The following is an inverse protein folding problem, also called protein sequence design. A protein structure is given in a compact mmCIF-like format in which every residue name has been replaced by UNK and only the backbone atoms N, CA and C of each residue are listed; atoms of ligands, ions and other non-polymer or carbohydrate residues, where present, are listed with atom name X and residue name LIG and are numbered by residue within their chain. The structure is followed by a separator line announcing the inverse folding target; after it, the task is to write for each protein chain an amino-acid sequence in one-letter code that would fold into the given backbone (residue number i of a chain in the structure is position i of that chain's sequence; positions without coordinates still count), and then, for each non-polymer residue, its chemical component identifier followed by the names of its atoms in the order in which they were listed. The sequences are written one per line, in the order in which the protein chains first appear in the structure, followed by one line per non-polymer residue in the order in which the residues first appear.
data_IF_454322815879
#
_entry.id   IF_454322815879
#
_cell.length_a   1.000
_cell.length_b   1.000
_cell.length_c   1.000
_cell.angle_alpha   90.00
_cell.angle_beta   90.00
_cell.angle_gamma   90.00
#
_symmetry.space_group_name_H-M   'P 1'
#
loop_
_entity.id
_entity.type
_entity.pdbx_description
1 polymer ?
#
# COMPACT_ATOMS: atom_id res chain seq x y z
N UNK A 1 9.90 -2.34 38.48
CA UNK A 1 9.58 -1.09 37.99
C UNK A 1 9.34 -1.28 36.38
N UNK A 2 8.42 -0.91 35.98
CA UNK A 2 8.12 -0.82 34.21
C UNK A 2 8.58 0.23 33.50
N UNK A 3 9.76 0.98 34.18
CA UNK A 3 10.20 1.79 33.63
C UNK A 3 11.72 1.63 33.41
N UNK A 4 12.74 1.69 32.19
CA UNK A 4 13.59 1.79 31.74
C UNK A 4 14.33 2.78 31.24
N UNK A 5 15.38 3.27 30.97
CA UNK A 5 16.25 4.24 30.73
C UNK A 5 17.70 3.78 29.98
N UNK A 6 17.63 4.29 28.95
CA UNK A 6 18.71 3.54 27.96
C UNK A 6 18.40 2.13 27.23
N UNK A 7 17.58 2.16 27.36
CA UNK A 7 16.60 0.35 26.48
C UNK A 7 17.40 0.45 25.42
N UNK A 8 17.29 1.41 24.52
CA UNK A 8 18.36 1.41 23.10
C UNK A 8 19.79 0.72 23.11
N UNK A 9 20.00 0.98 24.19
CA UNK A 9 21.31 0.67 24.35
C UNK A 9 21.76 -0.72 25.09
N UNK A 10 20.84 -1.44 25.47
CA UNK A 10 20.62 -2.68 25.34
C UNK A 10 20.83 -4.02 24.39
N UNK A 11 21.86 -5.11 24.39
CA UNK A 11 22.03 -6.05 23.58
C UNK A 11 20.26 -6.68 23.19
N UNK A 12 20.00 -7.18 22.36
CA UNK A 12 19.31 -8.22 22.69
C UNK A 12 18.68 -9.05 23.47
N UNK A 13 19.55 -9.77 23.82
CA UNK A 13 19.63 -10.78 25.21
C UNK A 13 18.94 -9.71 26.30
N UNK A 14 19.89 -8.51 26.39
CA UNK A 14 19.47 -7.81 28.23
C UNK A 14 17.70 -7.82 27.39
N UNK A 15 17.74 -6.69 26.35
CA UNK A 15 16.06 -6.62 25.96
C UNK A 15 14.91 -7.61 26.70
N UNK A 16 15.34 -8.81 25.84
CA UNK A 16 14.26 -10.21 25.79
C UNK A 16 14.37 -10.00 27.43
N UNK A 17 15.80 -10.16 28.29
CA UNK A 17 15.84 -10.68 30.06
C UNK A 17 14.48 -9.98 30.56
N UNK A 18 14.65 -8.14 30.31
CA UNK A 18 14.13 -7.42 30.92
C UNK A 18 12.43 -7.52 30.67
N UNK A 19 12.07 -8.12 29.63
CA UNK A 19 10.80 -8.16 28.94
C UNK A 19 10.25 -9.04 29.75
N UNK A 20 11.25 -10.67 29.99
CA UNK A 20 10.63 -11.37 30.15
C UNK A 20 10.40 -11.18 32.52
N UNK A 21 11.40 -10.90 32.69
CA UNK A 21 11.88 -10.27 34.47
C UNK A 21 10.30 -9.05 34.76
N UNK A 22 9.90 -8.49 33.50
CA UNK A 22 9.38 -7.05 34.09
C UNK A 22 7.14 -7.97 34.06
N UNK A 23 6.89 -8.00 32.91
CA UNK A 23 5.57 -9.12 32.37
C UNK A 23 5.64 -10.11 32.45
N UNK A 24 6.40 -11.32 32.37
CA UNK A 24 6.72 -12.72 32.72
C UNK A 24 7.30 -13.27 33.83
N UNK A 25 7.08 -12.42 34.76
CA UNK A 25 7.91 -13.22 36.22
C UNK A 25 7.20 -14.91 36.71
N UNK A 26 6.66 -14.89 36.17
CA UNK A 26 5.67 -16.38 36.58
C UNK A 26 5.95 -17.42 35.65
N UNK A 27 6.40 -17.12 34.72
CA UNK A 27 6.72 -18.23 33.55
C UNK A 27 7.29 -18.55 33.47
N UNK A 28 7.99 -19.69 33.63
CA UNK A 28 8.95 -20.46 33.25
C UNK A 28 9.52 -21.06 31.97
N UNK A 29 10.67 -20.20 31.97
CA UNK A 29 11.52 -19.95 30.17
C UNK A 29 10.59 -18.82 29.70
N UNK A 30 10.50 -17.85 30.17
CA UNK A 30 9.89 -17.06 29.40
C UNK A 30 10.45 -16.41 27.87
N UNK A 31 11.80 -16.38 28.07
CA UNK A 31 12.80 -16.52 26.47
C UNK A 31 12.33 -17.13 25.57
N UNK A 32 11.80 -18.42 25.46
CA UNK A 32 11.81 -19.48 24.60
C UNK A 32 10.50 -19.01 23.67
N UNK A 33 9.54 -18.45 24.58
CA UNK A 33 8.34 -17.25 23.85
C UNK A 33 9.25 -16.46 22.94
N UNK A 34 10.25 -15.36 22.81
CA UNK A 34 10.59 -15.34 21.83
C UNK A 34 11.72 -15.91 20.75
N UNK A 35 12.51 -16.69 21.52
CA UNK A 35 13.56 -17.70 20.59
C UNK A 35 13.02 -18.64 19.83
N UNK A 36 11.37 -19.02 19.90
CA UNK A 36 11.17 -19.45 19.08
C UNK A 36 10.40 -19.29 17.69
N UNK A 37 10.20 -17.74 18.09
CA UNK A 37 10.13 -16.79 16.10
C UNK A 37 11.85 -16.56 16.18
N UNK A 38 12.64 -16.86 16.42
CA UNK A 38 14.31 -16.16 16.20
C UNK A 38 14.34 -17.46 14.21
N UNK A 39 15.20 -16.87 13.73
CA UNK A 39 15.64 -17.73 12.26
C UNK A 39 16.51 -19.11 12.98
N UNK A 40 16.72 -20.10 12.88
CA UNK A 40 17.85 -20.51 12.65
C UNK A 40 19.24 -20.29 12.27
N UNK A 41 19.06 -20.12 10.99
CA UNK A 41 19.92 -19.46 10.54
C UNK A 41 20.26 -18.13 11.10
N UNK A 42 21.69 -17.94 11.30
CA UNK A 42 22.35 -16.95 12.41
C UNK A 42 22.41 -15.44 11.56
N UNK A 43 22.73 -15.91 10.15
CA UNK A 43 23.15 -14.64 9.43
C UNK A 43 21.36 -13.98 8.68
N UNK A 44 20.64 -14.58 8.85
CA UNK A 44 19.62 -14.33 8.23
C UNK A 44 19.08 -13.87 9.40
N UNK A 45 18.96 -14.30 10.91
CA UNK A 45 18.35 -13.31 11.79
C UNK A 45 19.06 -12.01 11.88
N UNK A 46 20.16 -11.78 12.12
CA UNK A 46 20.77 -10.63 12.37
C UNK A 46 20.41 -9.57 10.92
N UNK A 47 20.30 -10.25 9.38
CA UNK A 47 19.81 -9.73 8.96
C UNK A 47 18.24 -8.63 9.13
N UNK A 48 17.37 -9.74 9.54
CA UNK A 48 15.79 -9.62 10.49
C UNK A 48 15.96 -8.35 11.21
N UNK A 49 17.33 -8.46 12.37
CA UNK A 49 17.34 -7.63 13.90
C UNK A 49 17.64 -6.52 12.99
N UNK A 50 18.43 -5.93 12.40
CA UNK A 50 18.91 -4.76 11.27
C UNK A 50 17.69 -3.64 10.82
N UNK A 51 16.52 -4.74 10.17
CA UNK A 51 15.56 -3.89 10.02
C UNK A 51 14.47 -2.78 10.52
N UNK A 52 15.02 -2.49 12.17
CA UNK A 52 14.03 -2.22 12.63
C UNK A 52 15.22 -2.00 13.69
N UNK A 53 15.45 -0.89 14.95
CA UNK A 53 15.40 -0.73 15.99
C UNK A 53 15.01 -1.43 17.25
N UNK A 54 15.72 -1.92 18.20
CA UNK A 54 14.79 -2.58 19.30
C UNK A 54 14.31 -4.16 19.06
N UNK A 55 14.38 -4.24 18.10
CA UNK A 55 14.48 -6.11 17.51
C UNK A 55 14.43 -6.64 18.46
N UNK A 56 13.78 -7.41 19.02
CA UNK A 56 13.92 -8.85 20.49
C UNK A 56 13.37 -10.01 19.67
N UNK A 57 12.51 -10.08 18.69
CA UNK A 57 11.93 -11.25 17.75
C UNK A 57 11.17 -10.86 16.23
N UNK A 58 11.20 -11.95 15.49
CA UNK A 58 10.25 -11.87 14.16
C UNK A 58 9.34 -12.06 14.73
N UNK A 59 7.88 -11.26 13.75
CA UNK A 59 6.86 -11.67 13.56
C UNK A 59 6.52 -11.82 12.15
N UNK A 60 6.16 -12.98 11.63
CA UNK A 60 5.91 -13.42 10.28
C UNK A 60 4.54 -13.29 9.74
N UNK A 61 4.30 -13.36 9.05
CA UNK A 61 3.73 -13.02 7.95
C UNK A 61 3.54 -13.94 7.12
N UNK A 62 2.45 -14.60 6.34
CA UNK A 62 2.17 -15.75 5.59
C UNK A 62 2.69 -15.14 4.03
N UNK A 63 3.61 -15.67 3.70
CA UNK A 63 4.33 -15.16 2.08
C UNK A 63 3.18 -15.91 0.98
N UNK A 64 2.01 -15.80 -0.02
CA UNK A 64 1.27 -16.74 -0.53
C UNK A 64 1.38 -16.21 -1.95
N UNK A 65 0.84 -17.04 -2.87
CA UNK A 65 0.96 -16.42 -4.59
C UNK A 65 -0.66 -16.25 -5.19
N UNK A 66 -0.89 -15.80 -5.80
CA UNK A 66 -2.43 -15.62 -6.63
C UNK A 66 -2.04 -15.71 -8.11
N UNK A 67 -2.21 -17.17 -8.83
CA UNK A 67 -1.86 -17.39 -10.27
C UNK A 67 -2.51 -16.31 -10.84
N UNK A 68 -2.80 -16.85 -12.82
CA UNK A 68 -3.26 -16.19 -13.44
C UNK A 68 -4.24 -14.77 -13.79
N UNK A 69 -3.28 -14.05 -13.34
CA UNK A 69 -2.65 -12.63 -13.52
C UNK A 69 -2.56 -12.38 -15.00
N UNK A 70 -3.93 -12.32 -15.69
CA UNK A 70 -3.36 -12.07 -17.75
C UNK A 70 -3.72 -10.64 -17.99
N UNK A 71 -2.72 -9.68 -17.57
CA UNK A 71 -2.36 -7.99 -17.93
C UNK A 71 -2.04 -7.48 -18.98
N UNK A 72 -2.31 -7.43 -19.86
CA UNK A 72 -1.86 -6.80 -20.79
C UNK A 72 -1.39 -7.52 -21.89
N UNK A 73 -2.49 -8.93 -21.94
CA UNK A 73 -1.99 -9.96 -22.85
C UNK A 73 -0.47 -11.05 -22.17
N UNK A 74 -0.20 -10.58 -21.17
CA UNK A 74 1.01 -11.27 -20.22
C UNK A 74 0.30 -12.04 -18.55
N UNK A 75 0.91 -13.37 -18.67
CA UNK A 75 0.28 -13.67 -17.90
C UNK A 75 1.39 -13.83 -16.37
N UNK A 76 0.80 -13.81 -15.18
CA UNK A 76 1.85 -13.40 -14.02
C UNK A 76 1.10 -14.48 -12.85
N UNK A 77 1.90 -14.28 -12.13
CA UNK A 77 1.79 -15.06 -10.84
C UNK A 77 2.23 -14.09 -9.56
N UNK A 78 1.39 -13.53 -8.79
CA UNK A 78 1.38 -11.94 -8.09
C UNK A 78 1.85 -12.76 -6.29
N UNK A 79 3.20 -12.29 -5.99
CA UNK A 79 3.32 -12.95 -4.39
C UNK A 79 2.62 -12.20 -3.58
N UNK A 80 1.99 -12.12 -2.51
CA UNK A 80 1.41 -11.78 -1.64
C UNK A 80 1.64 -12.02 0.01
N UNK A 81 1.52 -10.92 0.76
CA UNK A 81 1.97 -10.94 2.39
C UNK A 81 0.70 -10.55 2.98
N UNK A 82 0.57 -11.44 3.76
CA UNK A 82 -0.90 -10.83 4.60
C UNK A 82 -1.74 -11.54 5.46
N UNK A 83 -1.83 -11.14 6.59
CA UNK A 83 -2.86 -11.77 7.51
C UNK A 83 -4.00 -12.49 7.38
N UNK A 84 -4.62 -11.58 6.72
CA UNK A 84 -6.07 -11.72 7.05
C UNK A 84 -6.75 -13.05 5.66
N UNK A 85 -7.22 -13.85 6.52
CA UNK A 85 -7.69 -15.04 5.61
C UNK A 85 -8.56 -14.55 3.96
N UNK A 86 -9.00 -15.63 3.17
CA UNK A 86 -9.58 -15.25 1.76
C UNK A 86 -9.48 -13.83 1.14
N UNK A 87 -8.17 -13.07 1.43
CA UNK A 87 -7.33 -12.09 0.11
C UNK A 87 -6.95 -12.85 -1.09
N UNK A 88 -6.17 -13.64 -0.12
CA UNK A 88 -5.35 -14.50 -1.53
C UNK A 88 -6.21 -15.24 -2.59
N UNK A 89 -7.03 -15.61 -2.02
CA UNK A 89 -8.15 -16.82 -2.11
C UNK A 89 -9.47 -15.79 -3.48
N UNK A 90 -9.76 -15.02 -3.01
CA UNK A 90 -10.03 -13.94 -3.46
C UNK A 90 -10.20 -13.32 -4.78
N UNK A 91 -8.22 -12.70 -4.30
CA UNK A 91 -7.19 -12.27 -5.85
C UNK A 91 -7.23 -13.29 -6.81
N UNK A 92 -7.24 -14.74 -6.72
CA UNK A 92 -6.62 -15.75 -7.71
C UNK A 92 -8.35 -15.90 -8.26
N UNK A 93 -9.28 -15.83 -7.71
CA UNK A 93 -10.39 -16.33 -8.29
C UNK A 93 -11.01 -15.43 -9.21
N UNK A 94 -10.67 -13.82 -8.75
CA UNK A 94 -11.17 -12.81 -9.83
C UNK A 94 -10.06 -13.00 -11.20
N UNK A 95 -8.87 -13.17 -10.77
CA UNK A 95 -7.73 -13.26 -11.93
C UNK A 95 -8.16 -14.27 -12.57
N UNK A 96 -8.48 -16.05 -12.55
CA UNK A 96 -9.09 -17.06 -13.24
C UNK A 96 -10.06 -16.50 -13.77
N UNK A 97 -11.42 -15.89 -13.57
CA UNK A 97 -12.86 -15.08 -14.30
C UNK A 97 -12.40 -14.31 -15.11
N UNK A 98 -11.36 -13.25 -14.96
CA UNK A 98 -11.09 -12.20 -15.60
C UNK A 98 -10.03 -12.71 -17.12
N UNK A 99 -9.34 -13.98 -16.74
CA UNK A 99 -8.81 -14.59 -17.93
C UNK A 99 -9.30 -14.86 -18.74
N UNK A 100 -10.45 -15.87 -18.63
CA UNK A 100 -11.65 -15.88 -19.76
C UNK A 100 -12.14 -14.72 -20.47
N UNK A 101 -11.72 -13.73 -20.00
CA UNK A 101 -13.13 -12.95 -20.44
C UNK A 101 -11.46 -11.53 -20.90
N UNK A 102 -10.26 -11.99 -21.68
CA UNK A 102 -9.67 -11.33 -22.12
C UNK A 102 -8.25 -10.39 -21.07
N UNK A 103 -8.73 -11.29 -19.67
CA UNK A 103 -7.80 -10.44 -18.57
C UNK A 103 -7.85 -8.83 -18.42
N UNK A 104 -6.94 -8.43 -17.82
CA UNK A 104 -6.77 -7.06 -17.23
C UNK A 104 -6.29 -5.91 -18.33
N UNK A 105 -6.52 -4.64 -18.59
CA UNK A 105 -6.30 -3.59 -19.30
C UNK A 105 -5.49 -2.75 -18.19
N UNK A 106 -4.41 -2.38 -18.88
CA UNK A 106 -3.82 -1.15 -17.76
C UNK A 106 -2.88 -0.23 -18.41
N UNK A 107 -2.80 1.17 -18.36
CA UNK A 107 -2.56 2.19 -18.71
C UNK A 107 -1.62 2.87 -17.63
N UNK A 108 -0.11 3.12 -17.48
CA UNK A 108 0.08 4.01 -16.30
C UNK A 108 0.11 5.37 -17.28
N UNK A 109 -0.68 6.05 -16.09
CA UNK A 109 -0.69 7.70 -16.70
C UNK A 109 0.21 8.61 -16.71
N UNK A 110 0.83 8.50 -15.77
CA UNK A 110 1.88 9.46 -15.51
C UNK A 110 2.68 8.67 -14.26
N UNK A 111 4.14 9.68 -13.53
CA UNK A 111 5.00 9.08 -12.95
C UNK A 111 5.42 9.86 -11.86
N UNK A 112 5.28 10.93 -11.97
CA UNK A 112 5.79 12.00 -11.27
C UNK A 112 5.67 12.42 -10.06
N UNK A 113 6.49 12.76 -9.21
CA UNK A 113 6.61 12.34 -7.90
C UNK A 113 6.67 14.08 -7.13
N UNK A 114 6.55 14.62 -6.24
CA UNK A 114 6.22 15.73 -5.97
C UNK A 114 6.74 15.60 -4.26
N UNK A 115 7.39 17.00 -4.36
CA UNK A 115 7.69 17.29 -2.88
C UNK A 115 8.01 18.70 -2.75
N UNK A 116 8.16 19.39 -1.81
CA UNK A 116 7.95 20.92 -1.09
C UNK A 116 9.18 20.97 -0.09
N UNK A 117 9.15 22.41 -0.24
CA UNK A 117 10.03 23.52 0.71
C UNK A 117 9.04 24.44 1.24
N UNK A 118 8.42 24.23 2.86
CA UNK A 118 7.66 24.68 3.38
C UNK A 118 8.08 25.80 4.15
N UNK A 119 8.07 27.21 4.01
CA UNK A 119 8.20 28.80 4.51
C UNK A 119 7.27 29.64 4.43
N UNK A 120 7.49 30.41 5.50
CA UNK A 120 6.76 31.76 5.81
C UNK A 120 7.72 32.83 5.00
N UNK A 121 6.79 33.94 4.68
CA UNK A 121 7.32 35.43 4.26
C UNK A 121 6.72 36.05 4.39
N UNK A 122 7.28 37.34 5.37
CA UNK A 122 6.46 38.18 5.89
C UNK A 122 6.82 40.22 4.99
N UNK A 123 7.24 39.92 4.04
CA UNK A 123 7.71 41.08 3.09
C UNK A 123 6.27 41.10 2.08
N UNK A 124 6.93 41.73 1.03
CA UNK A 124 5.74 41.70 -0.26
C UNK A 124 5.79 40.90 -1.18
N UNK A 125 4.62 40.20 -1.71
CA UNK A 125 4.67 38.81 -2.64
C UNK A 125 5.81 39.25 -3.77
N UNK A 126 5.73 40.66 -4.65
CA UNK A 126 6.22 40.48 -5.43
C UNK A 126 7.73 40.72 -5.60
N UNK A 127 8.61 41.01 -4.63
CA UNK A 127 9.86 40.43 -4.02
C UNK A 127 9.99 39.68 -3.70
N UNK A 128 9.26 38.18 -3.02
CA UNK A 128 9.28 37.14 -3.23
C UNK A 128 9.66 36.46 -4.57
N UNK A 129 8.53 36.86 -5.65
CA UNK A 129 8.45 35.97 -7.02
C UNK A 129 9.44 36.88 -7.85
N UNK A 130 10.44 37.87 -7.90
CA UNK A 130 11.45 38.62 -8.10
C UNK A 130 12.56 37.73 -7.91
N UNK A 131 12.58 37.84 -6.92
CA UNK A 131 13.37 36.76 -6.24
C UNK A 131 13.93 35.20 -6.66
N UNK A 132 12.51 34.99 -7.00
CA UNK A 132 12.65 33.04 -7.20
C UNK A 132 12.77 33.16 -7.98
N UNK A 133 12.58 33.99 -9.08
CA UNK A 133 12.84 33.84 -10.80
C UNK A 133 14.36 34.11 -10.62
N UNK A 134 15.48 34.87 -10.30
CA UNK A 134 16.18 35.27 -10.01
C UNK A 134 16.83 33.78 -9.68
N UNK A 135 16.86 33.60 -8.48
CA UNK A 135 17.56 32.43 -7.84
C UNK A 135 16.98 30.83 -8.15
N UNK A 136 16.06 30.49 -8.91
CA UNK A 136 15.44 29.04 -9.29
C UNK A 136 16.77 28.64 -10.36
N UNK A 137 17.10 29.49 -11.15
CA UNK A 137 17.96 28.45 -12.32
C UNK A 137 19.54 28.10 -11.12
N UNK A 138 19.47 28.66 -10.19
CA UNK A 138 21.01 28.60 -9.26
C UNK A 138 20.38 27.33 -8.38
N UNK A 139 19.07 27.21 -8.11
CA UNK A 139 18.61 26.07 -6.89
C UNK A 139 18.52 24.87 -8.10
N UNK A 140 18.93 25.08 -9.11
CA UNK A 140 18.72 23.95 -10.24
C UNK A 140 20.06 23.59 -9.84
N UNK A 141 20.92 24.57 -10.61
CA UNK A 141 22.61 24.06 -10.72
C UNK A 141 22.82 23.37 -9.69
N UNK A 142 22.64 23.91 -8.23
CA UNK A 142 23.25 23.64 -7.12
C UNK A 142 22.84 22.35 -6.95
N UNK A 143 21.50 21.38 -7.11
CA UNK A 143 21.22 20.29 -7.20
C UNK A 143 21.95 19.41 -7.71
N UNK A 144 22.63 19.72 -9.22
CA UNK A 144 23.18 18.89 -9.88
C UNK A 144 23.94 17.95 -9.42
N UNK A 145 24.70 17.93 -8.22
CA UNK A 145 25.74 17.01 -7.86
C UNK A 145 24.48 15.42 -7.17
N UNK A 146 23.53 15.91 -6.82
CA UNK A 146 22.47 14.86 -6.31
C UNK A 146 21.42 14.12 -7.54
N UNK A 147 21.57 15.35 -8.55
CA UNK A 147 20.43 15.04 -9.57
C UNK A 147 21.73 14.35 -10.75
N UNK A 148 22.52 14.33 -11.11
CA UNK A 148 23.78 13.48 -12.58
C UNK A 148 23.28 12.46 -12.22
N UNK A 149 23.13 11.24 -11.10
CA UNK A 149 23.37 10.14 -11.45
C UNK A 149 21.24 9.67 -12.15
N UNK A 150 20.60 10.18 -11.50
CA UNK A 150 19.21 10.18 -12.05
C UNK A 150 18.66 10.47 -13.27
N UNK A 151 19.65 11.68 -13.94
CA UNK A 151 19.27 12.65 -15.23
C UNK A 151 20.14 11.64 -16.20
N UNK A 152 21.44 11.22 -15.90
CA UNK A 152 22.00 10.03 -16.79
C UNK A 152 20.99 9.01 -17.59
N UNK A 153 20.30 8.26 -16.41
CA UNK A 153 19.12 7.11 -16.75
C UNK A 153 17.69 7.29 -17.44
N UNK A 154 17.68 9.25 -17.52
CA UNK A 154 16.95 9.65 -18.31
C UNK A 154 14.83 9.93 -17.28
N UNK A 155 15.43 10.40 -16.00
CA UNK A 155 15.06 10.50 -14.40
C UNK A 155 15.63 11.84 -13.66
N UNK A 156 15.07 12.49 -12.95
CA UNK A 156 15.48 13.99 -12.38
C UNK A 156 14.17 14.95 -11.94
N UNK A 157 14.40 16.21 -11.63
CA UNK A 157 13.51 16.82 -11.48
C UNK A 157 12.83 17.52 -12.88
N UNK A 158 11.66 17.24 -12.74
CA UNK A 158 10.84 18.13 -13.61
C UNK A 158 10.44 19.21 -13.90
N UNK A 159 10.11 19.91 -12.74
CA UNK A 159 9.76 20.95 -12.50
C UNK A 159 10.40 21.60 -11.16
N UNK A 160 10.19 23.42 -10.77
CA UNK A 160 10.29 23.38 -9.75
C UNK A 160 9.74 25.02 -9.45
N UNK A 161 8.66 25.05 -8.96
CA UNK A 161 7.50 26.26 -8.53
C UNK A 161 7.13 27.40 -7.60
N UNK A 162 7.42 28.21 -7.38
CA UNK A 162 6.87 28.96 -6.28
C UNK A 162 5.26 28.84 -6.07
N UNK A 163 4.96 28.51 -5.19
CA UNK A 163 3.51 28.40 -4.67
C UNK A 163 3.05 29.46 -3.62
N UNK A 164 1.78 30.50 -4.38
CA UNK A 164 1.67 31.06 -3.11
C UNK A 164 0.43 30.36 -2.35
N UNK A 165 0.63 29.71 -0.89
CA UNK A 165 -0.66 29.41 0.05
C UNK A 165 -1.35 30.39 0.94
N UNK A 166 -1.25 31.51 1.05
CA UNK A 166 -1.59 32.77 2.02
C UNK A 166 -3.13 32.67 2.19
N UNK A 167 -3.70 32.18 1.39
CA UNK A 167 -5.35 31.97 0.93
C UNK A 167 -5.55 30.87 2.39
N UNK A 168 -4.84 29.60 2.28
CA UNK A 168 -4.96 28.73 3.57
C UNK A 168 -4.25 29.15 4.70
N UNK A 169 -3.11 29.46 4.73
CA UNK A 169 -2.27 30.29 6.31
C UNK A 169 -1.53 31.33 5.99
N UNK A 170 -1.71 32.19 6.41
CA UNK A 170 -0.92 33.64 6.67
C UNK A 170 0.34 33.72 6.65
N UNK A 171 1.32 34.46 5.47
CA UNK A 171 2.17 34.45 4.77
C UNK A 171 3.06 33.34 4.24
N UNK A 172 2.33 32.01 4.04
CA UNK A 172 2.75 31.07 3.87
C UNK A 172 2.26 30.66 2.04
N UNK A 173 4.36 30.36 2.10
CA UNK A 173 4.67 29.69 0.37
C UNK A 173 5.32 28.40 0.74
N UNK A 174 5.15 27.70 -0.59
CA UNK A 174 6.24 26.68 -1.24
C UNK A 174 6.96 26.75 -2.32
N UNK A 175 8.13 25.97 -1.87
CA UNK A 175 8.59 25.89 -3.49
C UNK A 175 8.41 24.44 -3.59
N UNK A 176 7.55 23.97 -4.62
CA UNK A 176 7.08 22.82 -5.33
C UNK A 176 7.49 22.61 -6.52
N UNK A 177 8.55 21.28 -6.19
CA UNK A 177 8.93 20.59 -7.02
C UNK A 177 8.72 19.08 -7.75
N UNK A 178 8.65 18.72 -9.09
CA UNK A 178 8.08 17.35 -9.37
C UNK A 178 9.46 16.99 -9.73
N UNK A 179 9.31 15.41 -9.27
CA UNK A 179 10.61 14.33 -9.74
C UNK A 179 9.99 13.13 -10.94
N UNK A 180 10.57 12.97 -11.53
CA UNK A 180 10.52 11.51 -12.15
C UNK A 180 11.89 10.68 -11.48
N UNK A 181 11.30 9.51 -11.13
CA UNK A 181 12.66 8.52 -10.42
C UNK A 181 12.83 7.47 -10.81
N UNK A 182 12.15 7.31 -12.06
CA UNK A 182 12.35 5.83 -12.67
C UNK A 182 11.96 4.90 -12.00
N UNK A 183 12.56 3.82 -11.60
CA UNK A 183 12.42 2.32 -10.53
C UNK A 183 12.71 2.48 -9.70
N UNK A 184 12.95 3.95 -8.95
CA UNK A 184 12.96 4.13 -7.67
C UNK A 184 12.35 4.80 -6.83
N UNK A 185 11.58 4.32 -5.93
CA UNK A 185 10.81 5.32 -5.00
C UNK A 185 10.69 6.47 -4.97
N UNK A 186 11.89 6.92 -4.63
CA UNK A 186 12.87 8.30 -4.52
C UNK A 186 13.01 8.88 -3.38
N UNK A 187 12.63 8.62 -2.34
CA UNK A 187 12.58 9.75 -0.68
C UNK A 187 13.90 10.33 -1.07
N UNK A 188 14.26 9.42 -0.79
CA UNK A 188 16.13 9.79 -0.21
C UNK A 188 16.41 10.84 -1.15
N UNK A 189 16.81 10.64 -2.47
CA UNK A 189 16.77 11.65 -3.58
C UNK A 189 15.73 13.02 -3.83
N UNK A 190 14.70 12.80 -3.46
CA UNK A 190 13.78 14.14 -3.72
C UNK A 190 13.53 14.60 -1.99
N UNK A 191 13.80 14.34 -1.14
CA UNK A 191 14.51 14.90 0.00
C UNK A 191 15.66 15.52 0.02
N UNK A 192 17.10 15.21 -0.52
CA UNK A 192 18.70 16.04 -0.57
C UNK A 192 18.14 16.82 -1.77
N UNK A 193 17.28 16.87 -2.46
CA UNK A 193 17.14 18.04 -3.68
C UNK A 193 16.11 19.47 -2.94
N UNK A 194 15.25 18.82 -2.04
CA UNK A 194 14.38 19.90 -1.53
C UNK A 194 15.72 20.61 -0.34
N UNK A 195 16.19 19.39 0.10
CA UNK A 195 17.04 20.14 0.97
C UNK A 195 18.08 21.29 0.41
N UNK A 196 18.75 21.10 -0.68
CA UNK A 196 19.74 21.58 -1.84
C UNK A 196 18.96 22.97 -1.95
N UNK A 197 17.74 22.89 -2.34
CA UNK A 197 16.56 23.65 -3.15
C UNK A 197 16.71 24.80 -1.38
N UNK A 198 16.22 24.35 -0.43
CA UNK A 198 16.16 25.55 1.00
C UNK A 198 17.78 25.77 1.80
N UNK A 199 18.36 25.34 0.88
CA UNK A 199 20.08 25.71 1.44
C UNK A 199 20.45 27.20 0.44
N UNK A 200 20.35 26.30 -0.88
CA UNK A 200 20.05 28.14 -1.60
C UNK A 200 19.37 28.96 -1.58
N UNK A 201 18.05 28.70 -1.07
CA UNK A 201 16.98 30.04 -0.51
C UNK A 201 17.79 30.85 0.46
N UNK A 202 18.37 30.01 1.62
CA UNK A 202 18.56 30.41 2.94
C UNK A 202 19.91 31.68 2.27
N UNK A 203 20.93 30.99 1.43
CA UNK A 203 21.76 31.62 1.39
C UNK A 203 21.88 33.02 0.27
N UNK A 204 20.82 33.05 -0.82
CA UNK A 204 20.46 34.15 -1.54
C UNK A 204 19.67 35.09 -0.54
N UNK A 205 18.69 34.58 0.13
CA UNK A 205 17.84 35.11 0.96
C UNK A 205 18.58 36.22 1.53
N UNK A 206 19.16 35.77 2.32
CA UNK A 206 20.65 36.36 3.42
C UNK A 206 20.95 37.53 2.70
N UNK A 207 21.33 37.50 1.26
CA UNK A 207 22.34 38.29 0.87
C UNK A 207 21.21 39.32 0.24
N UNK A 208 20.06 39.07 -0.33
CA UNK A 208 19.24 40.20 -0.68
C UNK A 208 18.23 40.93 0.70
N UNK A 209 18.61 42.12 0.11
CA UNK A 209 17.77 43.02 1.38
C UNK A 209 16.47 43.11 1.44
N UNK A 210 15.93 42.73 0.26
CA UNK A 210 14.20 42.37 0.33
C UNK A 210 13.60 41.38 1.09
N UNK A 211 14.15 40.46 1.10
CA UNK A 211 13.78 39.43 1.37
C UNK A 211 14.60 38.72 3.19
N UNK A 212 16.12 39.49 3.43
CA UNK A 212 16.86 38.91 4.46
C UNK A 212 15.85 40.27 5.70
N UNK A 213 15.80 38.68 6.82
CA UNK A 213 15.09 38.39 8.14
C UNK A 213 13.47 38.93 8.08
N UNK A 214 13.28 38.85 6.67
CA UNK A 214 11.47 38.74 6.40
C UNK A 214 11.24 36.66 6.43
N UNK A 215 11.90 36.05 5.95
CA UNK A 215 11.40 34.83 5.63
C UNK A 215 12.16 33.60 6.83
N UNK A 216 11.54 32.77 6.96
CA UNK A 216 11.62 31.32 7.86
C UNK A 216 11.38 30.22 7.34
N UNK A 217 12.25 29.52 6.77
CA UNK A 217 12.21 28.07 6.29
C UNK A 217 11.61 27.05 6.98
N UNK A 218 10.72 26.32 7.10
CA UNK A 218 10.09 25.77 8.35
C UNK A 218 10.68 23.68 8.22
N UNK A 219 10.49 23.66 7.15
CA UNK A 219 10.98 22.26 6.10
C UNK A 219 11.22 21.97 5.03
N UNK A 220 11.68 20.97 4.51
CA UNK A 220 12.02 20.35 3.43
C UNK A 220 11.43 18.73 3.02
N UNK A 221 10.35 18.46 2.66
CA UNK A 221 9.85 16.91 2.47
C UNK A 221 9.18 16.86 1.44
N UNK A 222 9.43 15.44 1.00
CA UNK A 222 8.74 14.56 0.18
C UNK A 222 6.85 14.86 0.29
N UNK A 223 6.34 14.62 -0.96
CA UNK A 223 4.61 13.82 -0.39
C UNK A 223 4.09 12.99 -0.88
N UNK A 224 3.47 11.98 0.14
CA UNK A 224 2.95 10.87 -0.17
C UNK A 224 1.79 10.94 -1.24
N UNK A 225 0.91 11.84 -1.06
CA UNK A 225 -0.06 12.30 -2.22
C UNK A 225 0.57 13.24 -3.57
N UNK A 226 1.03 12.08 -4.35
CA UNK A 226 0.92 12.33 -5.71
C UNK A 226 0.22 11.98 -6.39
N UNK A 227 -0.64 12.66 -7.39
CA UNK A 227 -1.65 12.69 -7.41
C UNK A 227 -1.10 12.64 -9.74
N UNK A 228 -0.23 12.73 -9.79
CA UNK A 228 0.67 12.80 -11.30
C UNK A 228 1.20 11.57 -11.15
N UNK A 229 1.31 10.22 -10.25
CA UNK A 229 1.69 9.24 -10.08
C UNK A 229 1.20 7.87 -10.40
N UNK A 230 0.22 7.97 -11.45
CA UNK A 230 -0.99 7.25 -11.50
C UNK A 230 -0.99 6.59 -12.44
N UNK A 231 -2.22 5.00 -12.09
CA UNK A 231 -1.99 4.05 -12.59
C UNK A 231 -3.27 3.59 -12.75
N UNK A 232 -4.01 3.22 -13.83
CA UNK A 232 -5.35 3.13 -14.16
C UNK A 232 -5.34 1.19 -15.00
N UNK A 233 -6.43 0.76 -14.06
CA UNK A 233 -6.56 -0.93 -14.31
C UNK A 233 -8.20 -0.64 -14.54
N UNK A 234 -8.16 -2.05 -15.66
CA UNK A 234 -9.68 -1.80 -16.36
C UNK A 234 -10.11 -3.66 -16.43
N UNK A 235 -11.09 -3.81 -16.36
CA UNK A 235 -11.66 -5.48 -16.70
C UNK A 235 -13.06 -4.95 -17.79
N UNK A 236 -13.38 -5.57 -19.00
CA UNK A 236 -14.61 -5.32 -19.43
C UNK A 236 -14.69 -6.40 -20.02
N UNK A 237 -16.12 -7.15 -19.94
CA UNK A 237 -16.61 -7.87 -20.85
C UNK A 237 -18.41 -7.38 -21.68
N UNK A 238 -18.46 -8.38 -22.42
CA UNK A 238 -20.35 -8.13 -23.37
C UNK A 238 -21.15 -8.09 -21.71
N UNK A 239 -22.04 -7.81 -21.89
CA UNK A 239 -22.89 -8.21 -20.51
C UNK A 239 -23.94 -9.38 -20.42
N UNK A 240 -24.05 -10.01 -21.60
CA UNK A 240 -24.55 -11.16 -21.27
C UNK A 240 -23.40 -12.41 -20.94
N UNK A 241 -22.37 -12.04 -20.38
CA UNK A 241 -21.39 -13.04 -20.41
C UNK A 241 -20.84 -12.80 -19.10
N UNK A 242 -21.41 -11.77 -18.54
CA UNK A 242 -20.75 -11.54 -16.82
C UNK A 242 -21.65 -12.36 -15.81
N UNK A 243 -21.14 -12.73 -15.23
CA UNK A 243 -21.77 -14.22 -14.22
C UNK A 243 -21.03 -13.76 -12.72
N UNK A 244 -22.11 -13.37 -12.31
CA UNK A 244 -21.49 -13.07 -10.31
C UNK A 244 -22.37 -14.42 -9.54
N UNK A 245 -21.99 -15.16 -8.83
CA UNK A 245 -22.62 -16.31 -8.50
C UNK A 245 -23.78 -17.03 -9.06
N UNK A 246 -25.03 -16.33 -8.66
CA UNK A 246 -26.74 -16.85 -9.03
C UNK A 246 -27.12 -15.87 -10.24
N UNK A 247 -26.15 -14.37 -10.24
CA UNK A 247 -26.57 -13.70 -10.79
C UNK A 247 -26.23 -13.55 -12.23
N UNK A 248 -26.91 -13.49 -13.36
CA UNK A 248 -26.23 -13.01 -14.78
C UNK A 248 -26.67 -12.29 -15.41
N UNK A 249 -25.69 -11.81 -16.54
CA UNK A 249 -25.97 -10.85 -17.97
C UNK A 249 -26.39 -9.60 -16.97
N UNK A 250 -27.63 -8.41 -17.95
CA UNK A 250 -28.18 -8.02 -17.11
C UNK A 250 -28.36 -7.54 -15.74
N UNK A 251 -28.63 -8.28 -15.05
CA UNK A 251 -29.17 -8.45 -13.42
C UNK A 251 -27.43 -8.18 -12.91
N UNK A 252 -26.33 -9.32 -13.04
CA UNK A 252 -25.31 -8.75 -12.60
C UNK A 252 -24.69 -7.69 -12.89
N UNK A 253 -24.66 -7.11 -14.10
CA UNK A 253 -24.42 -5.91 -14.46
C UNK A 253 -24.76 -4.76 -13.97
N UNK A 254 -25.69 -4.82 -13.90
CA UNK A 254 -26.99 -3.38 -12.98
C UNK A 254 -26.70 -3.67 -11.50
N UNK A 255 -26.65 -4.42 -10.82
CA UNK A 255 -26.47 -4.55 -9.42
C UNK A 255 -25.25 -4.31 -9.00
N UNK A 256 -24.57 -4.67 -9.65
CA UNK A 256 -22.65 -4.05 -9.79
C UNK A 256 -22.43 -3.17 -9.88
N UNK A 257 -23.48 -2.02 -11.16
CA UNK A 257 -23.23 -0.49 -11.12
C UNK A 257 -23.65 -0.18 -10.04
N UNK A 258 -24.60 -0.61 -9.42
CA UNK A 258 -25.71 0.18 -8.11
C UNK A 258 -24.83 0.28 -7.29
N UNK A 259 -23.76 -1.46 -7.23
CA UNK A 259 -23.28 -1.14 -5.88
C UNK A 259 -21.91 0.16 -5.19
N UNK A 260 -21.45 0.14 -6.46
CA UNK A 260 -20.64 1.14 -6.76
C UNK A 260 -20.95 2.19 -6.63
N UNK A 261 -21.93 2.90 -7.45
CA UNK A 261 -22.76 4.17 -6.95
C UNK A 261 -23.32 4.36 -5.93
N UNK A 262 -23.15 3.24 -5.05
CA UNK A 262 -23.79 3.84 -3.28
C UNK A 262 -22.43 3.57 -2.98
N UNK A 263 -21.24 2.80 -3.78
CA UNK A 263 -19.96 3.40 -2.65
C UNK A 263 -19.52 5.09 -2.91
N UNK A 264 -19.57 5.06 -4.16
CA UNK A 264 -19.34 6.52 -4.83
C UNK A 264 -20.74 7.91 -3.92
N UNK A 265 -21.68 7.44 -3.31
CA UNK A 265 -22.27 8.11 -3.08
C UNK A 265 -22.48 7.96 -1.42
N UNK A 266 -22.06 7.43 -0.62
CA UNK A 266 -22.00 7.04 0.73
C UNK A 266 -20.68 7.09 1.37
N UNK A 267 -20.28 8.06 2.17
CA UNK A 267 -18.50 8.02 2.63
C UNK A 267 -18.65 6.87 3.44
N UNK A 268 -19.24 6.00 4.53
CA UNK A 268 -19.26 4.80 5.10
C UNK A 268 -19.09 3.54 4.23
N UNK A 269 -19.54 3.98 3.26
CA UNK A 269 -19.54 2.67 2.21
C UNK A 269 -18.29 3.04 1.34
N UNK A 270 -18.19 4.14 0.67
CA UNK A 270 -16.53 4.74 0.05
C UNK A 270 -15.34 3.86 0.62
N UNK A 271 -15.78 4.24 2.56
CA UNK A 271 -14.40 3.74 3.10
C UNK A 271 -13.71 2.10 3.33
N UNK A 272 -15.41 1.64 3.50
CA UNK A 272 -15.47 0.07 3.15
C UNK A 272 -14.98 -1.12 2.22
N UNK A 273 -15.05 0.07 0.96
CA UNK A 273 -15.03 -0.26 -0.58
C UNK A 273 -13.45 -0.08 -0.40
N UNK A 274 -12.92 1.17 -0.25
CA UNK A 274 -11.58 1.10 -0.27
C UNK A 274 -10.25 0.72 0.48
N UNK A 275 -10.88 -0.03 1.62
CA UNK A 275 -10.23 -1.02 2.43
C UNK A 275 -10.13 -1.75 1.56
N UNK A 276 -11.19 -2.99 1.09
CA UNK A 276 -11.46 -4.03 0.17
C UNK A 276 -10.46 -3.74 -1.32
N UNK A 277 -10.17 -2.66 -1.43
CA UNK A 277 -8.57 -2.60 -2.76
C UNK A 277 -7.62 -2.85 -1.65
N UNK A 278 -7.62 -1.70 -1.06
CA UNK A 278 -6.07 -1.99 0.06
C UNK A 278 -5.78 -3.22 0.14
N UNK A 279 -6.41 -4.36 0.32
CA UNK A 279 -6.44 -5.61 1.20
C UNK A 279 -5.39 -5.99 -0.23
N UNK A 280 -5.83 -6.03 -1.25
CA UNK A 280 -5.13 -6.80 -2.30
C UNK A 280 -3.54 -5.89 -2.62
N UNK A 281 -3.81 -4.66 -2.85
CA UNK A 281 -2.98 -3.82 -2.98
C UNK A 281 -1.93 -4.06 -1.93
N UNK A 282 -1.91 -3.63 -0.96
CA UNK A 282 -1.05 -4.05 0.57
C UNK A 282 -0.50 -4.86 0.65
N UNK A 283 -1.10 -6.35 0.30
CA UNK A 283 -0.34 -7.51 0.12
C UNK A 283 0.36 -7.85 -1.04
N UNK A 284 0.73 -7.29 -2.14
CA UNK A 284 1.50 -7.39 -3.29
C UNK A 284 2.95 -6.40 -2.43
N UNK A 285 2.64 -5.05 -1.93
CA UNK A 285 3.13 -3.97 -1.38
C UNK A 285 4.34 -4.29 -0.48
N UNK A 286 3.58 -5.03 0.41
CA UNK A 286 4.62 -6.07 1.36
C UNK A 286 5.36 -6.63 0.86
N UNK A 287 4.62 -7.82 0.17
CA UNK A 287 5.84 -8.53 -0.65
C UNK A 287 6.58 -8.32 -1.53
N UNK A 288 6.77 -6.93 -2.29
CA UNK A 288 7.76 -6.21 -2.65
C UNK A 288 8.77 -5.41 -2.53
N UNK A 289 8.40 -5.14 -0.90
CA UNK A 289 9.20 -4.30 -0.06
C UNK A 289 9.04 -2.84 -0.26
N UNK A 290 8.14 -2.54 -0.67
CA UNK A 290 7.60 -1.10 -0.89
C UNK A 290 6.69 -0.54 0.60
N UNK A 291 6.72 0.79 0.68
CA UNK A 291 6.30 1.30 1.61
C UNK A 291 4.14 1.25 1.69
N UNK A 292 3.67 0.09 2.22
CA UNK A 292 2.53 0.50 2.05
C UNK A 292 1.49 1.61 3.13
N UNK A 293 2.21 2.20 3.97
CA UNK A 293 1.69 3.51 4.74
C UNK A 293 1.68 4.34 3.46
N UNK A 294 2.68 4.63 2.67
CA UNK A 294 2.85 5.66 1.74
C UNK A 294 1.73 5.74 0.80
N UNK A 295 1.53 4.18 0.22
CA UNK A 295 0.18 3.95 -0.84
C UNK A 295 -0.97 4.06 0.07
N UNK A 296 -1.40 3.75 0.79
CA UNK A 296 -2.95 4.03 1.43
C UNK A 296 -2.77 5.43 2.08
N UNK A 297 -1.84 6.38 2.33
CA UNK A 297 -2.36 7.64 2.55
C UNK A 297 -2.66 8.46 0.92
N UNK A 298 -1.71 8.12 0.37
CA UNK A 298 -1.81 8.97 -1.24
C UNK A 298 -3.48 8.58 -1.84
N UNK A 299 -3.55 6.84 -1.60
CA UNK A 299 -4.70 6.72 -2.31
C UNK A 299 -6.00 7.41 -1.69
N UNK A 300 -5.99 7.17 -0.81
CA UNK A 300 -7.15 7.81 0.54
C UNK A 300 -6.96 9.08 0.69
N UNK A 301 -6.05 10.06 0.27
CA UNK A 301 -6.09 11.36 -0.21
C UNK A 301 -6.61 11.57 -1.88
N UNK A 302 -6.34 11.12 -2.54
CA UNK A 302 -6.91 10.90 -3.86
C UNK A 302 -8.38 10.56 -4.29
N UNK A 303 -8.65 9.45 -3.35
CA UNK A 303 -10.25 9.26 -2.84
C UNK A 303 -10.88 10.58 -2.63
N UNK A 304 -10.42 11.49 -2.26
CA UNK A 304 -11.07 12.98 -1.62
C UNK A 304 -10.76 13.87 -2.47
N UNK A 305 -9.79 13.46 -3.45
CA UNK A 305 -9.49 14.88 -4.76
C UNK A 305 -10.47 15.69 -4.99
N UNK A 306 -11.80 15.54 -4.74
CA UNK A 306 -12.91 15.92 -5.10
C UNK A 306 -13.78 16.90 -4.59
N UNK A 307 -13.02 16.81 -3.24
CA UNK A 307 -13.36 17.51 -2.02
C UNK A 307 -14.61 16.66 -1.00
N UNK A 308 -14.62 15.84 -1.78
CA UNK A 308 -15.33 14.40 -0.75
C UNK A 308 -14.94 13.10 -1.18
N UNK A 309 -15.11 12.18 0.04
CA UNK A 309 -14.31 10.87 0.19
C UNK A 309 -15.23 9.94 -1.01
N UNK A 310 -14.51 8.85 -2.07
CA UNK A 310 -15.53 8.98 -2.55
C UNK A 310 -14.34 7.36 -2.97
N UNK A 311 -15.33 6.48 -3.86
CA UNK A 311 -14.81 4.88 -4.36
C UNK A 311 -13.64 5.28 -5.44
N UNK A 312 -12.68 4.67 -4.97
CA UNK A 312 -11.17 4.22 -6.26
C UNK A 312 -11.48 4.09 -7.24
N UNK A 313 -12.66 3.16 -7.36
CA UNK A 313 -13.49 2.48 -8.57
C UNK A 313 -14.77 2.54 -9.34
N UNK A 314 -14.84 2.30 -9.91
CA UNK A 314 -15.83 2.84 -10.92
C UNK A 314 -16.62 1.92 -12.01
N UNK A 315 -17.91 1.21 -12.00
CA UNK A 315 -17.97 0.48 -13.33
C UNK A 315 -19.45 1.03 -13.80
N UNK A 316 -19.68 0.95 -15.22
CA UNK A 316 -20.36 1.12 -16.26
C UNK A 316 -20.97 0.37 -17.13
N UNK A 317 -22.14 0.31 -18.07
CA UNK A 317 -22.39 0.24 -19.27
C UNK A 317 -22.34 1.12 -19.91
N UNK A 318 -21.80 0.18 -21.68
CA UNK A 318 -21.93 1.59 -22.64
C UNK A 318 -21.74 0.36 -23.66
N UNK A 319 -23.34 0.81 -24.32
CA UNK A 319 -23.53 -0.11 -25.24
C UNK A 319 -23.94 -2.02 -24.49
N UNK A 320 -23.48 -2.74 -25.10
CA UNK A 320 -23.70 -3.87 -24.64
C UNK A 320 -22.43 -4.50 -23.56
N UNK A 321 -21.78 -3.67 -23.19
CA UNK A 321 -20.55 -4.00 -22.69
C UNK A 321 -20.31 -3.39 -21.40
N UNK A 322 -20.15 -4.55 -20.03
CA UNK A 322 -19.78 -3.94 -19.05
C UNK A 322 -18.30 -3.47 -18.68
N UNK A 323 -18.08 -2.11 -17.99
CA UNK A 323 -16.49 -1.92 -17.35
C UNK A 323 -16.47 -1.49 -16.34
N UNK A 324 -15.46 -2.36 -15.69
CA UNK A 324 -15.40 -1.75 -14.12
C UNK A 324 -13.76 -1.76 -14.00
N UNK A 325 -13.42 -0.31 -13.79
CA UNK A 325 -11.74 0.17 -13.90
C UNK A 325 -11.99 0.31 -12.60
N UNK A 326 -10.23 0.52 -11.88
CA UNK A 326 -9.92 1.32 -10.68
C UNK A 326 -8.63 2.54 -11.40
N UNK A 327 -8.45 3.61 -10.63
CA UNK A 327 -7.47 4.30 -11.11
C UNK A 327 -7.10 5.27 -9.66
N UNK A 328 -6.01 5.05 -9.20
CA UNK A 328 -4.80 5.15 -8.09
C UNK A 328 -3.58 5.67 -7.99
N UNK A 329 -3.20 6.57 -7.28
CA UNK A 329 -1.70 7.16 -7.44
C UNK A 329 -0.70 5.58 -6.78
N UNK A 330 0.19 5.08 -7.23
CA UNK A 330 0.88 4.19 -6.69
C UNK A 330 2.49 4.50 -7.23
N UNK A 331 3.30 5.41 -5.93
CA UNK A 331 4.50 5.22 -5.93
C UNK A 331 5.92 4.12 -5.84
N UNK A 332 5.48 3.89 -6.78
CA UNK A 332 6.56 2.58 -6.24
C UNK A 332 7.79 2.37 -6.70
N UNK A 333 8.83 1.57 -5.99
CA UNK A 333 10.51 1.11 -6.47
C UNK A 333 10.18 -0.07 -6.19
N UNK A 334 10.97 -0.86 -7.34
CA UNK A 334 11.78 -1.94 -7.87
C UNK A 334 13.47 -1.90 -6.88
N UNK A 335 14.31 -0.91 -6.83
CA UNK A 335 15.55 -1.07 -6.49
C UNK A 335 15.73 0.10 -5.56
N UNK A 336 16.66 -0.42 -4.42
CA UNK A 336 16.86 0.54 -3.44
C UNK A 336 15.95 0.08 -2.09
N UNK A 337 16.06 0.45 -0.95
CA UNK A 337 15.98 0.09 0.21
C UNK A 337 15.84 -1.49 0.42
N UNK A 338 14.41 -2.34 0.87
CA UNK A 338 14.39 -3.60 0.97
C UNK A 338 14.20 -4.43 -0.30
N UNK A 339 14.13 -4.13 -1.24
CA UNK A 339 14.42 -4.50 -2.80
C UNK A 339 15.65 -5.89 -2.63
N UNK A 340 16.19 -4.79 -2.22
CA UNK A 340 17.79 -5.68 -2.44
C UNK A 340 18.36 -6.26 -0.98
N UNK A 341 17.69 -6.49 0.11
CA UNK A 341 18.24 -6.39 1.40
C UNK A 341 17.66 -8.11 1.28
N UNK A 342 15.90 -7.90 1.39
CA UNK A 342 15.13 -8.79 2.22
C UNK A 342 15.56 -10.07 1.02
N UNK A 343 15.34 -11.52 1.27
CA UNK A 343 15.31 -12.22 0.10
C UNK A 343 14.29 -12.76 0.24
N UNK A 344 13.36 -12.72 0.76
CA UNK A 344 11.99 -13.21 0.16
C UNK A 344 11.17 -11.60 -0.62
N UNK A 345 11.53 -10.61 -0.78
CA UNK A 345 11.12 -9.78 -1.53
C UNK A 345 11.84 -9.53 -2.74
N UNK A 346 13.10 -9.98 -2.59
CA UNK A 346 13.79 -10.73 -3.95
C UNK A 346 13.31 -11.62 -5.14
N UNK A 347 12.83 -12.80 -4.13
CA UNK A 347 12.30 -13.81 -4.33
C UNK A 347 10.79 -13.43 -5.05
N UNK A 348 9.86 -12.32 -4.43
CA UNK A 348 8.58 -11.73 -4.88
C UNK A 348 9.12 -11.16 -6.21
N UNK A 349 10.13 -10.38 -6.63
CA UNK A 349 10.70 -9.85 -7.37
C UNK A 349 10.86 -10.74 -8.65
N UNK A 350 11.21 -11.75 -8.46
CA UNK A 350 11.69 -12.86 -9.23
C UNK A 350 10.49 -13.41 -9.84
N UNK A 351 9.78 -13.91 -8.84
CA UNK A 351 8.52 -14.61 -9.53
C UNK A 351 7.17 -13.43 -10.13
N UNK A 352 7.50 -11.87 -10.83
CA UNK A 352 7.33 -11.25 -11.11
C UNK A 352 8.37 -11.24 -12.08
N UNK A 353 9.21 -11.64 -12.62
CA UNK A 353 10.09 -11.69 -13.60
C UNK A 353 10.61 -10.03 -14.01
N UNK A 354 10.76 -10.00 -12.55
CA UNK A 354 11.88 -8.49 -12.28
C UNK A 354 11.12 -7.37 -12.96
N UNK A 355 9.60 -7.11 -13.11
CA UNK A 355 9.27 -5.95 -13.10
C UNK A 355 10.12 -4.47 -12.92
N UNK A 356 9.72 -3.53 -14.04
CA UNK A 356 10.30 -2.20 -13.78
C UNK A 356 9.32 -1.57 -12.87
N UNK A 357 9.25 -0.26 -12.31
CA UNK A 357 8.17 -0.03 -11.71
C UNK A 357 6.70 0.83 -12.03
N UNK A 358 6.83 0.65 -13.47
CA UNK A 358 5.55 1.00 -14.30
C UNK A 358 5.27 -0.35 -14.16
N UNK A 359 5.53 -1.82 -14.76
CA UNK A 359 4.66 -2.94 -14.66
C UNK A 359 4.63 -3.21 -13.30
N UNK A 360 5.16 -2.99 -11.96
CA UNK A 360 4.81 -3.30 -10.94
C UNK A 360 3.08 -2.12 -10.12
N UNK A 361 3.69 -1.22 -10.74
CA UNK A 361 2.25 -0.32 -10.59
C UNK A 361 1.34 -0.88 -11.68
N UNK A 362 1.00 -1.55 -12.53
CA UNK A 362 0.00 -1.92 -13.79
C UNK A 362 0.06 -3.46 -12.51
N UNK A 363 0.76 -4.38 -12.42
CA UNK A 363 0.21 -5.39 -11.49
C UNK A 363 -0.47 -5.28 -10.07
N UNK A 364 -0.16 -4.00 -9.26
CA UNK A 364 -0.51 -3.82 -8.13
C UNK A 364 -2.05 -3.14 -8.27
N UNK A 365 -2.27 -2.45 -9.32
CA UNK A 365 -3.63 -1.83 -9.55
C UNK A 365 -4.22 -3.07 -9.87
N UNK A 366 -4.40 -3.87 -11.19
CA UNK A 366 -4.94 -5.01 -10.98
C UNK A 366 -4.92 -6.02 -9.72
N UNK A 367 -4.48 -6.14 -9.00
CA UNK A 367 -4.73 -6.99 -7.47
C UNK A 367 -5.92 -6.07 -6.84
N UNK A 368 -5.26 -5.19 -6.91
CA UNK A 368 -6.67 -4.11 -6.32
C UNK A 368 -7.78 -4.33 -6.84
N UNK A 369 -8.01 -4.09 -8.52
CA UNK A 369 -9.14 -4.52 -9.27
C UNK A 369 -9.65 -6.01 -8.73
N UNK A 370 -9.32 -6.65 -8.80
CA UNK A 370 -9.63 -8.09 -8.58
C UNK A 370 -9.96 -8.43 -7.36
N UNK A 371 -9.38 -8.04 -6.12
CA UNK A 371 -9.41 -8.00 -4.82
C UNK A 371 -11.35 -7.26 -4.97
N UNK A 372 -11.67 -6.06 -5.53
CA UNK A 372 -12.78 -5.23 -5.49
C UNK A 372 -13.22 -5.60 -5.84
N UNK A 373 -13.76 -6.68 -6.79
CA UNK A 373 -14.14 -7.41 -8.00
C UNK A 373 -14.81 -8.29 -6.67
N UNK A 374 -14.34 -9.19 -6.67
CA UNK A 374 -14.70 -10.20 -5.35
C UNK A 374 -15.29 -9.92 -4.70
N UNK A 375 -15.02 -8.60 -3.93
CA UNK A 375 -15.90 -8.33 -2.67
C UNK A 375 -17.03 -7.85 -2.89
N UNK A 376 -16.86 -7.24 -4.07
CA UNK A 376 -18.59 -6.50 -4.47
C UNK A 376 -19.56 -7.64 -5.39
N UNK A 377 -18.70 -8.81 -5.90
CA UNK A 377 -19.07 -9.64 -6.33
C UNK A 377 -19.66 -10.61 -4.65
N UNK A 378 -19.47 -10.84 -4.35
CA UNK A 378 -19.64 -11.20 -2.72
C UNK A 378 -21.10 -10.54 -2.20
N UNK A 379 -20.88 -9.04 -2.15
CA UNK A 379 -22.10 -8.40 -1.34
C UNK A 379 -23.34 -8.47 -2.05
N UNK A 380 -23.12 -8.70 -3.53
CA UNK A 380 -24.20 -8.41 -4.47
C UNK A 380 -25.00 -9.63 -4.60
N UNK A 381 -24.07 -10.71 -4.14
CA UNK A 381 -24.90 -12.32 -4.06
C UNK A 381 -24.98 -12.82 -3.12
N UNK A 382 -24.34 -13.88 -2.41
CA UNK A 382 -24.66 -14.66 -1.25
C UNK A 382 -24.32 -13.72 -0.14
N UNK A 383 -23.46 -12.80 0.32
CA UNK A 383 -23.09 -12.05 1.14
C UNK A 383 -22.07 -12.38 1.45
N UNK A 384 -21.81 -11.29 2.46
CA UNK A 384 -19.71 -11.36 2.84
C UNK A 384 -19.88 -12.93 3.90
N UNK A 385 -20.61 -13.03 4.90
CA UNK A 385 -20.29 -14.11 5.82
C UNK A 385 -20.54 -15.57 5.11
N UNK A 386 -21.67 -16.29 4.54
CA UNK A 386 -21.76 -17.24 3.60
C UNK A 386 -20.17 -17.45 3.20
N UNK A 387 -19.68 -16.69 2.51
CA UNK A 387 -17.86 -16.83 1.60
C UNK A 387 -17.08 -17.38 2.51
N UNK A 388 -16.80 -16.47 3.99
CA UNK A 388 -15.70 -16.65 4.65
C UNK A 388 -15.73 -17.71 5.92
N UNK A 389 -17.22 -18.45 5.92
CA UNK A 389 -17.70 -19.69 7.18
C UNK A 389 -16.58 -20.47 6.84
N UNK A 390 -16.01 -21.13 5.81
CA UNK A 390 -15.11 -22.43 5.63
C UNK A 390 -13.52 -22.48 6.17
N UNK A 391 -13.12 -20.96 6.48
CA UNK A 391 -11.97 -20.17 6.78
C UNK A 391 -12.13 -19.53 8.32
N UNK A 392 -13.43 -19.23 8.73
CA UNK A 392 -13.41 -18.74 9.99
C UNK A 392 -14.07 -20.42 11.08
N UNK A 393 -14.42 -20.81 10.12
CA UNK A 393 -14.60 -22.79 11.44
C UNK A 393 -13.38 -23.11 11.13
N UNK A 394 -12.27 -22.99 10.18
CA UNK A 394 -10.88 -23.89 10.59
C UNK A 394 -9.90 -23.07 11.21
N UNK A 395 -10.67 -21.95 11.32
CA UNK A 395 -9.50 -20.72 12.41
C UNK A 395 -10.24 -21.09 14.24
N UNK A 396 -11.26 -21.45 14.35
CA UNK A 396 -12.16 -22.06 15.50
C UNK A 396 -11.79 -23.66 15.90
N UNK A 397 -11.12 -24.26 14.66
CA UNK A 397 -10.74 -25.58 15.25
C UNK A 397 -9.27 -25.23 15.26
N UNK A 398 -8.61 -24.76 14.90
CA UNK A 398 -7.45 -24.39 15.77
C UNK A 398 -7.21 -23.98 16.51
N UNK A 399 -8.38 -22.54 17.20
CA UNK A 399 -8.11 -22.61 18.54
C UNK A 399 -8.51 -23.37 19.40
N UNK A 400 -9.88 -24.14 19.62
CA UNK A 400 -10.14 -25.42 19.99
C UNK A 400 -8.81 -26.25 20.30
N UNK A 401 -7.90 -26.42 19.23
CA UNK A 401 -6.68 -27.44 19.03
C UNK A 401 -7.60 -29.01 18.72
N UNK A 402 -8.75 -28.55 17.59
CA UNK A 402 -9.30 -29.91 16.76
C UNK A 402 -8.41 -30.62 15.98
N UNK A 403 -8.50 -32.21 16.04
CA UNK A 403 -7.24 -32.62 14.93
C UNK A 403 -8.27 -33.11 13.90
N UNK A 404 -7.48 -33.45 12.58
CA UNK A 404 -7.75 -33.38 11.72
C UNK A 404 -9.11 -34.33 11.71
N UNK A 405 -9.14 -35.53 12.18
CA UNK A 405 -10.47 -36.18 11.91
C UNK A 405 -11.83 -35.89 13.05
N UNK A 406 -11.60 -34.51 13.67
CA UNK A 406 -12.66 -33.38 14.16
C UNK A 406 -13.07 -32.65 13.37
N UNK A 407 -11.96 -32.08 12.83
CA UNK A 407 -12.13 -31.22 11.54
C UNK A 407 -12.92 -31.96 10.17
N UNK A 408 -12.53 -33.22 9.67
CA UNK A 408 -13.40 -33.65 8.94
C UNK A 408 -14.72 -33.66 9.37
N UNK A 409 -15.02 -34.24 10.13
CA UNK A 409 -16.44 -34.43 11.21
C UNK A 409 -17.42 -33.14 11.26
N UNK A 410 -16.42 -32.24 11.79
CA UNK A 410 -16.96 -30.88 12.16
C UNK A 410 -17.33 -30.19 10.57
N UNK A 411 -16.29 -30.02 10.02
CA UNK A 411 -16.64 -29.23 8.09
C UNK A 411 -17.80 -30.15 7.27
N UNK A 412 -18.01 -31.41 7.95
CA UNK A 412 -19.11 -31.89 6.80
C UNK A 412 -20.62 -31.44 7.54
N UNK A 413 -20.57 -31.81 9.52
CA UNK A 413 -21.60 -30.95 10.18
C UNK A 413 -22.14 -29.38 9.55
N UNK A 414 -21.12 -29.02 9.72
CA UNK A 414 -21.16 -27.19 9.25
C UNK A 414 -21.63 -26.80 7.95
N UNK A 415 -21.44 -27.90 7.05
CA UNK A 415 -21.47 -27.12 5.65
C UNK A 415 -22.46 -26.43 5.08
N UNK A 416 -24.23 -26.76 5.98
CA UNK A 416 -25.14 -25.85 5.44
C UNK A 416 -26.16 -25.37 6.65
N UNK A 417 -24.80 -25.21 7.98
CA UNK A 417 -25.30 -24.56 9.01
C UNK A 417 -24.71 -22.91 9.78
N UNK A 418 -24.95 -22.50 10.15
CA UNK A 418 -24.28 -21.04 10.97
C UNK A 418 -23.12 -21.86 11.50
N UNK A 419 -22.01 -21.61 11.69
CA UNK A 419 -21.09 -21.47 11.74
C UNK A 419 -20.30 -20.04 13.22
N UNK A 420 -20.87 -20.48 14.37
CA UNK A 420 -20.19 -19.63 16.02
C UNK A 420 -19.05 -20.71 16.58
N UNK A 421 -18.86 -19.78 17.02
CA UNK A 421 -17.59 -20.49 18.02
C UNK A 421 -18.30 -21.16 19.57
N UNK A 422 -19.44 -20.94 19.50
CA UNK A 422 -19.77 -21.54 20.84
C UNK A 422 -20.68 -23.20 19.96
N UNK A 423 -20.74 -22.94 18.90
CA UNK A 423 -21.47 -24.35 18.39
C UNK A 423 -20.63 -25.17 18.00
N UNK A 424 -19.08 -24.77 17.46
CA UNK A 424 -18.42 -25.73 16.98
C UNK A 424 -17.93 -26.43 18.53
N UNK A 425 -17.25 -25.02 19.36
CA UNK A 425 -17.11 -25.84 20.49
C UNK A 425 -17.83 -26.95 21.51
N UNK A 426 -19.42 -26.43 21.21
CA UNK A 426 -20.35 -27.58 21.69
C UNK A 426 -20.08 -28.74 21.01
N UNK A 427 -20.63 -29.34 19.89
CA UNK A 427 -20.24 -29.70 18.97
C UNK A 427 -18.67 -30.56 18.68
N UNK A 428 -17.46 -30.06 19.13
CA UNK A 428 -16.50 -30.25 19.54
C UNK A 428 -16.10 -31.27 20.79
N UNK A 429 -16.56 -31.35 21.67
CA UNK A 429 -17.41 -31.69 23.10
C UNK A 429 -18.29 -32.50 22.76
N UNK A 430 -18.97 -32.64 22.10
CA UNK A 430 -19.50 -33.98 22.18
C UNK A 430 -18.69 -35.24 21.18
N UNK A 431 -17.96 -34.92 20.14
CA UNK A 431 -17.04 -35.72 19.54
C UNK A 431 -16.13 -36.45 20.67
N UNK A 432 -15.79 -35.66 21.23
CA UNK A 432 -14.68 -35.99 22.69
C UNK A 432 -15.20 -36.53 23.47
N UNK A 433 -16.79 -36.70 23.51
CA UNK A 433 -17.19 -37.39 24.85
C UNK A 433 -17.63 -37.05 26.01
#
# INVERSE_FOLDING_TARGET
MKHIDGFSKLTKAEKIAWLCDTYFPKVENATALFERYQNADAELQKLHDEFIENTVSNYYLPFAVAPNFVINGRTYTVPMVIEESSVVAAASRAAKYWQTHGGFHTEVLDTQKTGHVHFFFYGEKADLTAFFARVQPLMLTNAQPITANMEKRGGGITSLTLEDKTEALAHYYQLSATFETLDAMGANFINSCLESFADTFRDEADRDPLLQGKYEVVMSILSNYVPNCVVRAEVFCPVKDLKIAHLEGETAARKFVQALAIANADVYRATTHNKGIMNGIDAVILATGNDFRAIEAGAHAYAARTGRYKSLSDAWITGDTFHFALELPLALGTVGGLTNLHPLVKTALAILEKPNARELMQIVACVGLAQNFSAVSSLISLGIQKGHMKMHLNNIFNQLGANEDEKKVLTAYFKDKTVTHSEVKRELEKLRG
#
